data_IF_215387230307
#
_entry.id   IF_215387230307
#
_cell.length_a   1.000
_cell.length_b   1.000
_cell.length_c   1.000
_cell.angle_alpha   90.00
_cell.angle_beta   90.00
_cell.angle_gamma   90.00
#
_symmetry.space_group_name_H-M   'P 1'
#
loop_
_entity.id
_entity.type
_entity.pdbx_description
1 polymer ?
#
# COMPACT_ATOMS: atom_id res chain seq x y z
N UNK A 1 -9.00 -6.15 -5.10
CA UNK A 1 -8.07 -6.72 -5.84
C UNK A 1 -6.79 -6.18 -5.85
N UNK A 2 -5.94 -7.02 -6.06
CA UNK A 2 -4.69 -6.80 -5.69
C UNK A 2 -3.70 -5.89 -6.76
N UNK A 3 -2.80 -5.35 -6.92
CA UNK A 3 -2.55 -4.60 -8.18
C UNK A 3 -0.86 -4.85 -8.08
N UNK A 4 0.09 -4.72 -9.15
CA UNK A 4 1.32 -4.88 -9.12
C UNK A 4 1.91 -3.19 -9.07
N UNK A 5 3.32 -3.21 -9.01
CA UNK A 5 3.58 -2.20 -9.28
C UNK A 5 2.95 -1.41 -10.18
N UNK A 6 3.32 -1.64 -11.86
CA UNK A 6 2.95 -1.17 -12.71
C UNK A 6 1.37 -0.96 -12.81
N UNK A 7 0.60 -1.72 -12.26
CA UNK A 7 -0.72 -1.21 -12.07
C UNK A 7 -1.06 -0.22 -11.57
N UNK A 8 -0.56 -0.25 -9.68
CA UNK A 8 -0.52 1.23 -9.20
C UNK A 8 -0.14 2.28 -9.50
N UNK A 9 0.93 1.97 -10.37
CA UNK A 9 1.74 3.19 -11.22
C UNK A 9 1.09 3.54 -11.76
N UNK A 10 -0.10 2.76 -12.61
CA UNK A 10 -1.24 3.25 -13.63
C UNK A 10 -1.96 4.08 -12.84
N UNK A 11 -2.62 3.31 -12.01
CA UNK A 11 -3.29 3.79 -10.98
C UNK A 11 -3.75 5.00 -10.55
N UNK A 12 -2.59 5.11 -9.58
CA UNK A 12 -2.23 5.92 -9.08
C UNK A 12 -1.57 7.52 -9.89
N UNK A 13 -1.16 7.51 -11.00
CA UNK A 13 -0.41 8.54 -12.02
C UNK A 13 0.92 8.66 -11.37
N UNK A 14 1.72 7.80 -10.67
CA UNK A 14 2.79 7.62 -9.91
C UNK A 14 4.08 7.10 -10.59
N UNK A 15 4.85 7.82 -10.45
CA UNK A 15 5.72 6.43 -11.32
C UNK A 15 6.80 5.18 -10.26
N UNK A 16 6.87 4.20 -11.07
CA UNK A 16 7.43 3.32 -10.28
C UNK A 16 8.27 3.57 -9.48
N UNK A 17 9.34 4.38 -9.30
CA UNK A 17 10.27 4.69 -8.86
C UNK A 17 9.92 5.11 -7.18
N UNK A 18 8.90 6.56 -7.74
CA UNK A 18 8.46 7.31 -6.78
C UNK A 18 7.24 5.99 -5.17
N UNK A 19 6.36 5.34 -6.04
CA UNK A 19 6.11 4.05 -5.16
C UNK A 19 6.85 3.22 -4.64
N UNK A 20 8.23 3.18 -5.07
CA UNK A 20 9.01 2.17 -4.24
C UNK A 20 9.66 3.06 -3.51
N UNK A 21 9.57 4.34 -3.34
CA UNK A 21 10.63 4.67 -2.25
C UNK A 21 9.54 4.92 -1.38
N UNK A 22 8.16 5.02 -1.37
CA UNK A 22 7.60 5.02 -0.26
C UNK A 22 7.71 3.83 0.12
N UNK A 23 7.79 2.97 -0.16
CA UNK A 23 7.37 1.56 -0.10
C UNK A 23 8.93 1.23 1.10
N UNK A 24 9.59 1.59 0.69
CA UNK A 24 10.79 1.25 1.55
C UNK A 24 10.90 1.92 2.54
N UNK A 25 10.01 3.29 2.63
CA UNK A 25 10.22 3.92 3.91
C UNK A 25 8.86 3.93 4.78
N UNK A 26 7.98 3.16 4.53
CA UNK A 26 7.05 2.48 5.23
C UNK A 26 5.61 3.72 5.21
N UNK A 27 5.56 4.41 4.14
CA UNK A 27 4.89 5.54 4.37
C UNK A 27 3.78 5.14 3.26
N UNK A 28 3.46 3.94 2.45
CA UNK A 28 2.13 3.83 2.19
C UNK A 28 1.90 2.25 2.41
N UNK A 29 0.29 1.76 1.91
CA UNK A 29 0.18 0.38 2.63
C UNK A 29 0.42 -0.39 1.34
N UNK A 30 1.19 -1.37 1.56
CA UNK A 30 1.77 -2.46 1.06
C UNK A 30 1.27 -3.93 1.80
N UNK A 31 1.57 -4.88 0.79
CA UNK A 31 1.45 -6.19 0.89
C UNK A 31 2.42 -7.09 0.49
N UNK A 32 2.38 -8.25 1.20
CA UNK A 32 3.20 -8.96 0.30
C UNK A 32 4.85 -9.46 0.62
N UNK A 33 5.19 -10.30 0.41
CA UNK A 33 7.29 -10.37 0.51
C UNK A 33 7.78 -9.58 -0.30
N UNK A 34 8.64 -8.60 -0.07
CA UNK A 34 9.92 -8.03 -0.81
C UNK A 34 9.83 -8.12 -2.46
N UNK A 35 9.75 -8.83 -2.81
CA UNK A 35 9.70 -10.11 -4.30
C UNK A 35 8.58 -9.75 -4.71
N UNK A 36 7.37 -10.00 -4.07
CA UNK A 36 6.31 -9.64 -4.56
C UNK A 36 5.30 -9.03 -4.20
N UNK A 37 5.49 -7.69 -3.66
CA UNK A 37 4.54 -6.74 -2.85
C UNK A 37 3.22 -6.67 -4.17
N UNK A 38 2.27 -6.46 -3.52
CA UNK A 38 0.78 -5.99 -4.07
C UNK A 38 0.32 -4.73 -3.23
N UNK A 39 -0.56 -4.12 -3.84
CA UNK A 39 -1.11 -2.96 -3.38
C UNK A 39 -3.18 -3.62 -3.63
N UNK A 40 -3.49 -3.16 -2.51
CA UNK A 40 -4.43 -3.23 -2.51
C UNK A 40 -5.19 -1.99 -2.53
N UNK A 41 -6.45 -2.30 -4.10
CA UNK A 41 -6.98 -1.28 -4.31
C UNK A 41 -7.49 -0.21 -3.77
N UNK A 42 -8.76 -0.25 -3.15
CA UNK A 42 -9.48 0.32 -1.88
C UNK A 42 -8.43 1.27 -1.19
N UNK A 43 -6.99 0.54 -0.35
CA UNK A 43 -6.67 0.88 0.11
C UNK A 43 -5.57 2.27 -0.50
N UNK A 44 -5.17 1.95 -2.09
CA UNK A 44 -4.38 3.21 -2.40
C UNK A 44 -5.41 3.79 -2.80
N UNK A 45 -6.87 3.81 -3.05
CA UNK A 45 -7.68 5.01 -3.13
C UNK A 45 -7.75 6.01 -2.25
N UNK A 46 -7.91 4.91 -0.76
CA UNK A 46 -7.93 5.77 0.25
C UNK A 46 -6.71 6.42 0.70
N UNK A 47 -5.48 6.19 0.26
CA UNK A 47 -4.35 6.86 0.32
C UNK A 47 -3.98 8.11 -0.28
N UNK A 48 -4.79 7.97 -1.37
CA UNK A 48 -4.55 9.08 -2.32
C UNK A 48 -5.56 9.99 -1.69
N UNK A 49 -6.60 10.23 -1.03
CA UNK A 49 -7.57 11.00 -0.89
C UNK A 49 -7.24 11.12 1.24
N UNK A 50 -6.78 10.17 1.77
CA UNK A 50 -6.88 10.42 2.88
C UNK A 50 -5.29 9.95 3.37
N UNK A 51 -3.84 10.07 2.96
CA UNK A 51 -2.90 9.37 3.60
C UNK A 51 -2.65 9.01 4.95
N UNK A 52 -2.97 9.70 5.83
CA UNK A 52 -3.37 9.54 7.17
C UNK A 52 -4.16 8.26 7.44
N UNK A 53 -5.09 8.52 7.23
CA UNK A 53 -6.42 7.38 7.78
C UNK A 53 -6.03 5.92 7.08
N UNK A 54 -5.16 5.98 5.54
CA UNK A 54 -4.65 5.03 5.00
C UNK A 54 -4.30 4.02 5.77
N UNK A 55 -3.22 4.63 6.41
CA UNK A 55 -1.66 4.35 7.24
C UNK A 55 -2.15 3.99 8.39
N UNK A 56 -2.83 4.64 9.05
CA UNK A 56 -3.37 4.04 10.44
C UNK A 56 -4.31 2.68 9.95
N UNK A 57 -5.49 2.66 9.03
CA UNK A 57 -6.02 1.87 8.83
C UNK A 57 -5.12 0.03 8.46
N UNK A 58 -4.06 0.73 7.69
CA UNK A 58 -3.20 -0.34 7.54
C UNK A 58 -2.14 -0.99 8.70
N UNK A 59 -1.96 0.21 9.73
CA UNK A 59 -0.92 -0.69 10.55
C UNK A 59 -2.11 -1.15 11.70
N UNK A 60 -3.32 -1.08 11.79
CA UNK A 60 -4.14 -1.75 12.46
C UNK A 60 -4.04 -2.93 12.08
N UNK A 61 -4.36 -2.99 10.83
CA UNK A 61 -4.57 -4.10 10.16
C UNK A 61 -3.49 -5.13 10.63
N UNK A 62 -1.86 -4.65 10.72
CA UNK A 62 -1.06 -5.43 10.72
C UNK A 62 -0.69 -5.84 12.12
N UNK A 63 -1.50 -5.08 12.79
CA UNK A 63 -0.88 -4.80 14.50
C UNK A 63 -1.75 -5.68 15.20
N UNK A 64 -3.23 -6.15 14.41
CA UNK A 64 -4.63 -7.10 14.90
C UNK A 64 -4.12 -8.22 15.59
N UNK A 65 -4.12 -8.56 16.62
CA UNK A 65 -4.12 -9.99 17.16
C UNK A 65 -4.26 -11.00 16.46
N UNK A 66 -3.86 -11.88 15.71
CA UNK A 66 -4.54 -12.81 14.77
C UNK A 66 -3.90 -14.34 15.94
N UNK A 67 -5.21 -15.20 15.76
CA UNK A 67 -5.30 -16.16 15.83
C UNK A 67 -5.64 -16.60 17.59
N UNK A 68 -6.55 -15.43 17.83
CA UNK A 68 -6.89 -15.18 19.33
C UNK A 68 -8.35 -15.41 19.29
#
# INVERSE_FOLDING_TARGET
MWLTYTQAAHHTGWSIGHLRNLVSGGRIPVYGRPRVRRFRRDMLDLFLTNPDMAMRKFLAERNEPHGR
#
